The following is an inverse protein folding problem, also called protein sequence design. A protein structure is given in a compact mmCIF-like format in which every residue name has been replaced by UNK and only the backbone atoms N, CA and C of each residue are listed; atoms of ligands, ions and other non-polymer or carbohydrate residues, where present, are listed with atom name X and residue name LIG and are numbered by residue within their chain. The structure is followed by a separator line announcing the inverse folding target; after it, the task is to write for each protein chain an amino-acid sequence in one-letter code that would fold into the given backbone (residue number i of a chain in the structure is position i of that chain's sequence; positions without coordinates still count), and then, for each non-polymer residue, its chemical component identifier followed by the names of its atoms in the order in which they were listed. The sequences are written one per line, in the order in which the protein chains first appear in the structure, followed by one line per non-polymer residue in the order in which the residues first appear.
data_IF_947610916471
#
_entry.id   IF_947610916471
#
_cell.length_a   1.000
_cell.length_b   1.000
_cell.length_c   1.000
_cell.angle_alpha   90.00
_cell.angle_beta   90.00
_cell.angle_gamma   90.00
#
_symmetry.space_group_name_H-M   'P 1'
#
loop_
_entity.id
_entity.type
_entity.pdbx_description
1 polymer ?
2 non-polymer ?
3 non-polymer ?
4 water ?
#
# COMPACT_ATOMS: atom_id res chain seq x y z
N UNK A 21 23.42 19.09 -10.01
CA UNK A 21 22.02 18.86 -9.54
C UNK A 21 21.61 17.42 -9.77
N UNK A 22 22.10 16.49 -8.93
CA UNK A 22 21.76 15.08 -9.08
C UNK A 22 20.26 14.83 -9.07
N UNK A 23 19.81 13.94 -9.95
CA UNK A 23 18.40 13.58 -10.01
C UNK A 23 18.28 12.29 -9.20
N UNK A 24 17.80 12.42 -7.96
CA UNK A 24 17.65 11.27 -7.08
C UNK A 24 16.37 10.48 -7.29
N UNK A 25 16.52 9.17 -7.43
CA UNK A 25 15.37 8.29 -7.59
C UNK A 25 15.36 7.30 -6.42
N UNK A 26 14.26 7.28 -5.68
CA UNK A 26 14.14 6.35 -4.56
C UNK A 26 13.49 5.07 -5.03
N UNK A 27 14.06 3.93 -4.62
CA UNK A 27 13.51 2.65 -5.02
C UNK A 27 13.30 1.75 -3.81
N UNK A 28 12.09 1.24 -3.63
CA UNK A 28 11.81 0.39 -2.50
C UNK A 28 10.98 -0.85 -2.86
N UNK A 29 10.80 -1.72 -1.88
CA UNK A 29 10.05 -2.95 -2.07
C UNK A 29 10.50 -3.92 -0.99
N UNK A 30 9.84 -5.07 -0.87
CA UNK A 30 10.22 -6.03 0.15
C UNK A 30 11.54 -6.72 -0.16
N UNK A 31 12.03 -7.50 0.79
CA UNK A 31 13.29 -8.20 0.60
C UNK A 31 13.24 -9.18 -0.57
N UNK A 32 14.28 -9.15 -1.40
CA UNK A 32 14.39 -10.01 -2.58
C UNK A 32 13.33 -9.72 -3.63
N UNK A 33 12.85 -8.49 -3.67
CA UNK A 33 11.82 -8.09 -4.63
C UNK A 33 12.39 -7.73 -6.00
N UNK A 34 13.73 -7.65 -6.09
CA UNK A 34 14.39 -7.30 -7.35
C UNK A 34 14.72 -5.80 -7.44
N UNK A 35 14.78 -5.14 -6.30
CA UNK A 35 15.07 -3.69 -6.26
C UNK A 35 16.38 -3.31 -6.92
N UNK A 36 17.45 -4.03 -6.60
CA UNK A 36 18.76 -3.74 -7.17
C UNK A 36 18.83 -4.09 -8.65
N UNK A 37 18.18 -5.20 -9.03
CA UNK A 37 18.16 -5.63 -10.43
C UNK A 37 17.43 -4.56 -11.23
N UNK A 38 16.31 -4.08 -10.69
CA UNK A 38 15.54 -3.06 -11.37
C UNK A 38 16.42 -1.84 -11.60
N UNK A 39 17.24 -1.49 -10.61
CA UNK A 39 18.13 -0.32 -10.77
C UNK A 39 19.17 -0.61 -11.84
N UNK A 40 19.75 -1.81 -11.82
CA UNK A 40 20.76 -2.17 -12.81
C UNK A 40 20.14 -2.02 -14.19
N UNK A 41 18.90 -2.47 -14.34
CA UNK A 41 18.21 -2.39 -15.61
C UNK A 41 17.98 -0.95 -16.08
N UNK A 42 17.64 -0.06 -15.15
CA UNK A 42 17.43 1.34 -15.52
C UNK A 42 18.75 1.93 -15.99
N UNK A 43 19.82 1.61 -15.27
CA UNK A 43 21.15 2.09 -15.60
C UNK A 43 21.56 1.61 -16.99
N UNK A 44 21.33 0.32 -17.24
CA UNK A 44 21.67 -0.30 -18.50
C UNK A 44 20.87 0.26 -19.67
N UNK A 45 19.60 0.60 -19.43
CA UNK A 45 18.77 1.15 -20.49
C UNK A 45 19.02 2.63 -20.74
N UNK A 46 19.59 3.33 -19.76
CA UNK A 46 19.90 4.74 -19.98
C UNK A 46 21.10 4.75 -20.91
N UNK A 47 21.87 3.65 -20.89
CA UNK A 47 23.04 3.51 -21.74
C UNK A 47 22.65 3.59 -23.21
N UNK A 48 21.54 2.95 -23.54
CA UNK A 48 21.02 2.98 -24.90
C UNK A 48 20.19 4.25 -25.07
N UNK A 55 26.02 11.69 -22.70
CA UNK A 55 25.91 10.50 -21.86
C UNK A 55 25.48 10.93 -20.46
N UNK A 56 25.11 9.97 -19.62
CA UNK A 56 24.69 10.29 -18.27
C UNK A 56 25.36 9.41 -17.21
N UNK A 57 25.92 10.06 -16.19
CA UNK A 57 26.60 9.39 -15.09
C UNK A 57 25.57 8.92 -14.06
N UNK A 58 25.53 7.61 -13.81
CA UNK A 58 24.58 7.05 -12.86
C UNK A 58 25.25 6.22 -11.76
N UNK A 59 24.69 6.28 -10.56
CA UNK A 59 25.23 5.52 -9.43
C UNK A 59 24.09 4.84 -8.69
N UNK A 60 24.35 3.65 -8.17
CA UNK A 60 23.32 2.94 -7.41
C UNK A 60 23.76 2.79 -5.96
N UNK A 61 22.98 3.37 -5.05
CA UNK A 61 23.28 3.28 -3.63
C UNK A 61 22.28 2.36 -2.94
N UNK A 62 22.75 1.62 -1.94
CA UNK A 62 21.89 0.72 -1.22
C UNK A 62 21.68 1.16 0.23
N UNK A 63 20.44 1.11 0.70
CA UNK A 63 20.12 1.50 2.07
C UNK A 63 20.75 0.53 3.06
N UNK A 64 20.97 -0.71 2.61
CA UNK A 64 21.58 -1.73 3.47
C UNK A 64 22.96 -1.29 3.92
N UNK A 65 23.55 -0.34 3.20
CA UNK A 65 24.86 0.18 3.52
C UNK A 65 24.82 0.99 4.82
N UNK A 66 23.63 1.46 5.19
CA UNK A 66 23.51 2.29 6.38
C UNK A 66 22.91 1.62 7.61
N UNK A 67 23.11 0.32 7.73
CA UNK A 67 22.61 -0.35 8.90
C UNK A 67 23.37 0.21 10.11
N UNK A 68 22.64 0.46 11.20
CA UNK A 68 23.23 1.01 12.42
C UNK A 68 24.36 0.16 13.00
N UNK A 69 25.22 0.82 13.78
CA UNK A 69 26.33 0.17 14.46
C UNK A 69 25.74 -0.45 15.72
N UNK A 70 25.54 -1.77 15.70
CA UNK A 70 24.98 -2.52 16.81
C UNK A 70 25.79 -2.42 18.10
N UNK A 71 25.11 -2.49 19.23
CA UNK A 71 25.77 -2.47 20.53
C UNK A 71 26.15 -3.90 20.82
N UNK A 72 26.88 -4.12 21.90
CA UNK A 72 27.30 -5.47 22.26
C UNK A 72 26.07 -6.31 22.61
N UNK A 73 25.14 -5.71 23.35
CA UNK A 73 23.93 -6.42 23.74
C UNK A 73 23.06 -6.73 22.51
N UNK A 74 22.90 -5.73 21.64
CA UNK A 74 22.09 -5.89 20.43
C UNK A 74 22.66 -6.94 19.49
N UNK A 75 23.98 -6.93 19.33
CA UNK A 75 24.65 -7.88 18.46
C UNK A 75 24.51 -9.29 19.03
N UNK A 76 24.37 -9.40 20.34
CA UNK A 76 24.21 -10.69 20.97
C UNK A 76 22.85 -11.23 20.52
N UNK A 77 21.84 -10.37 20.56
CA UNK A 77 20.51 -10.76 20.13
C UNK A 77 20.53 -11.24 18.69
N UNK A 78 21.15 -10.46 17.82
CA UNK A 78 21.23 -10.78 16.40
C UNK A 78 21.76 -12.20 16.18
N UNK A 79 22.82 -12.54 16.90
CA UNK A 79 23.43 -13.85 16.77
C UNK A 79 22.45 -14.94 17.20
N UNK A 80 21.59 -14.59 18.16
CA UNK A 80 20.58 -15.52 18.65
C UNK A 80 19.28 -15.38 17.87
N UNK A 81 19.27 -14.45 16.92
CA UNK A 81 18.08 -14.23 16.12
C UNK A 81 16.95 -13.55 16.90
N UNK A 82 17.28 -12.52 17.66
CA UNK A 82 16.27 -11.83 18.43
C UNK A 82 16.33 -10.34 18.12
N UNK A 83 16.97 -10.00 17.01
CA UNK A 83 17.05 -8.59 16.64
C UNK A 83 16.24 -8.32 15.37
N UNK A 84 15.47 -7.23 15.40
CA UNK A 84 14.62 -6.87 14.29
C UNK A 84 15.27 -5.92 13.29
N UNK A 85 15.99 -6.50 12.32
CA UNK A 85 16.67 -5.74 11.30
C UNK A 85 15.74 -5.21 10.21
N UNK A 86 14.44 -5.38 10.40
CA UNK A 86 13.45 -4.94 9.42
C UNK A 86 12.61 -3.75 9.87
N UNK A 87 12.92 -3.24 11.06
CA UNK A 87 12.22 -2.11 11.65
C UNK A 87 12.92 -0.82 11.21
N UNK A 88 12.18 0.26 11.03
CA UNK A 88 12.78 1.53 10.61
C UNK A 88 13.95 2.03 11.47
N UNK A 89 14.01 1.59 12.72
CA UNK A 89 15.08 2.02 13.62
C UNK A 89 16.40 1.31 13.39
N UNK A 90 16.35 0.15 12.73
CA UNK A 90 17.57 -0.60 12.47
C UNK A 90 18.53 0.15 11.55
N UNK A 91 17.99 1.04 10.73
CA UNK A 91 18.81 1.82 9.80
C UNK A 91 19.25 3.14 10.42
N UNK A 92 20.43 3.60 10.03
CA UNK A 92 20.99 4.86 10.51
C UNK A 92 20.31 6.00 9.75
N UNK A 93 19.00 6.11 9.93
CA UNK A 93 18.19 7.12 9.26
C UNK A 93 18.84 8.50 9.22
N UNK A 94 19.49 8.86 10.32
CA UNK A 94 20.16 10.16 10.43
C UNK A 94 21.34 10.29 9.46
N UNK A 95 22.20 9.27 9.43
CA UNK A 95 23.34 9.29 8.53
C UNK A 95 22.86 9.24 7.08
N UNK A 96 21.78 8.52 6.83
CA UNK A 96 21.21 8.42 5.50
C UNK A 96 20.81 9.80 5.01
N UNK A 97 19.99 10.48 5.79
CA UNK A 97 19.51 11.82 5.43
C UNK A 97 20.67 12.76 5.16
N UNK A 98 21.76 12.59 5.91
CA UNK A 98 22.92 13.44 5.75
C UNK A 98 23.66 13.14 4.45
N UNK A 99 24.00 11.87 4.21
CA UNK A 99 24.70 11.50 2.98
C UNK A 99 23.88 11.87 1.73
N UNK A 100 22.59 11.59 1.78
CA UNK A 100 21.72 11.89 0.67
C UNK A 100 21.59 13.39 0.46
N UNK A 101 21.58 14.13 1.56
CA UNK A 101 21.46 15.58 1.48
C UNK A 101 22.68 16.20 0.81
N UNK A 102 23.87 15.72 1.16
CA UNK A 102 25.10 16.24 0.58
C UNK A 102 25.17 15.86 -0.90
N UNK A 103 24.75 14.62 -1.21
CA UNK A 103 24.72 14.15 -2.60
C UNK A 103 23.81 15.12 -3.37
N UNK A 104 22.70 15.48 -2.75
CA UNK A 104 21.74 16.43 -3.35
C UNK A 104 22.44 17.76 -3.67
N UNK A 105 23.42 18.09 -2.83
CA UNK A 105 24.19 19.34 -2.97
C UNK A 105 25.37 19.18 -3.92
N UNK A 106 25.38 18.09 -4.69
CA UNK A 106 26.48 17.89 -5.63
C UNK A 106 27.82 17.56 -5.01
N UNK A 107 27.84 17.28 -3.71
CA UNK A 107 29.10 16.96 -3.02
C UNK A 107 29.49 15.48 -3.19
N UNK A 108 30.78 15.21 -2.96
CA UNK A 108 31.32 13.86 -3.04
C UNK A 108 31.20 13.32 -1.63
N UNK A 109 30.61 12.14 -1.50
CA UNK A 109 30.40 11.55 -0.17
C UNK A 109 31.08 10.21 0.01
N UNK A 110 31.01 9.75 1.26
CA UNK A 110 31.59 8.48 1.66
C UNK A 110 30.43 7.62 2.16
N UNK A 111 30.34 6.41 1.65
CA UNK A 111 29.28 5.49 2.01
C UNK A 111 29.87 4.37 2.86
N UNK A 112 29.22 4.05 3.99
CA UNK A 112 29.75 2.97 4.82
C UNK A 112 29.57 1.61 4.16
N UNK A 113 30.26 0.60 4.69
CA UNK A 113 30.18 -0.76 4.19
C UNK A 113 29.73 -1.64 5.35
N UNK A 114 28.67 -2.42 5.15
CA UNK A 114 28.13 -3.28 6.20
C UNK A 114 28.40 -4.76 5.93
N UNK A 115 28.73 -5.51 6.98
CA UNK A 115 29.01 -6.93 6.86
C UNK A 115 27.88 -7.72 7.48
N UNK A 116 27.05 -8.34 6.65
CA UNK A 116 25.90 -9.12 7.13
C UNK A 116 26.26 -10.41 7.82
N UNK A 117 27.50 -10.84 7.72
CA UNK A 117 27.90 -12.08 8.36
C UNK A 117 28.14 -11.87 9.84
N UNK A 118 28.57 -10.67 10.22
CA UNK A 118 28.83 -10.38 11.62
C UNK A 118 27.97 -9.26 12.19
N UNK A 119 27.08 -8.70 11.37
CA UNK A 119 26.19 -7.61 11.82
C UNK A 119 27.09 -6.47 12.25
N UNK A 120 27.95 -6.03 11.34
CA UNK A 120 28.92 -4.99 11.65
C UNK A 120 29.26 -4.01 10.54
N UNK A 121 29.48 -2.76 10.92
CA UNK A 121 29.88 -1.72 9.99
C UNK A 121 31.39 -1.78 9.92
N UNK A 122 31.93 -2.14 8.76
CA UNK A 122 33.37 -2.23 8.58
C UNK A 122 33.96 -0.83 8.69
N UNK A 123 35.28 -0.76 8.85
CA UNK A 123 35.96 0.53 8.94
C UNK A 123 36.02 1.10 7.54
N UNK A 124 36.16 0.19 6.57
CA UNK A 124 36.25 0.55 5.16
C UNK A 124 35.02 1.33 4.64
N UNK A 125 35.27 2.43 3.94
CA UNK A 125 34.19 3.23 3.35
C UNK A 125 34.38 3.24 1.85
N UNK A 126 33.29 3.53 1.12
CA UNK A 126 33.35 3.60 -0.32
C UNK A 126 33.04 5.04 -0.70
N UNK A 127 33.84 5.58 -1.61
CA UNK A 127 33.65 6.96 -2.02
C UNK A 127 32.79 7.05 -3.29
N UNK A 128 31.78 7.91 -3.23
CA UNK A 128 30.85 8.10 -4.35
C UNK A 128 30.90 9.54 -4.84
N UNK A 129 31.36 9.73 -6.08
CA UNK A 129 31.46 11.05 -6.68
C UNK A 129 30.17 11.48 -7.33
N UNK A 130 29.99 12.80 -7.54
CA UNK A 130 28.80 13.38 -8.15
C UNK A 130 28.34 12.69 -9.43
N UNK A 131 27.04 12.46 -9.54
CA UNK A 131 26.45 11.83 -10.73
C UNK A 131 25.26 12.65 -11.22
N UNK A 132 24.71 12.28 -12.37
CA UNK A 132 23.57 12.97 -12.92
C UNK A 132 22.30 12.35 -12.39
N UNK A 133 22.39 11.07 -12.05
CA UNK A 133 21.26 10.32 -11.53
C UNK A 133 21.75 9.40 -10.43
N UNK A 134 21.06 9.44 -9.30
CA UNK A 134 21.43 8.61 -8.16
C UNK A 134 20.23 7.78 -7.75
N UNK A 135 20.39 6.47 -7.78
CA UNK A 135 19.31 5.58 -7.39
C UNK A 135 19.58 5.07 -5.98
N UNK A 136 18.63 5.31 -5.07
CA UNK A 136 18.76 4.86 -3.67
C UNK A 136 17.72 3.77 -3.47
N UNK A 137 18.20 2.56 -3.25
CA UNK A 137 17.33 1.40 -3.10
C UNK A 137 17.40 0.75 -1.74
N UNK A 138 16.24 0.39 -1.20
CA UNK A 138 16.20 -0.26 0.10
C UNK A 138 14.81 -0.73 0.48
N UNK A 139 14.70 -1.55 1.52
CA UNK A 139 13.40 -2.04 1.94
C UNK A 139 12.59 -1.01 2.72
N UNK A 140 13.21 0.09 3.12
CA UNK A 140 12.46 1.11 3.86
C UNK A 140 12.86 2.51 3.43
N UNK A 141 13.32 2.60 2.18
CA UNK A 141 13.75 3.86 1.60
C UNK A 141 12.71 4.97 1.61
N UNK A 142 11.43 4.63 1.67
CA UNK A 142 10.37 5.65 1.67
C UNK A 142 9.75 5.90 3.04
N UNK A 143 10.12 5.12 4.05
CA UNK A 143 9.54 5.27 5.38
C UNK A 143 9.70 6.67 5.98
N UNK A 144 10.92 7.16 6.08
CA UNK A 144 11.17 8.49 6.63
C UNK A 144 10.72 9.57 5.65
N UNK A 145 9.93 10.52 6.13
CA UNK A 145 9.44 11.60 5.26
C UNK A 145 10.51 12.60 4.83
N UNK A 146 11.56 12.77 5.63
CA UNK A 146 12.61 13.69 5.24
C UNK A 146 13.31 13.12 4.02
N UNK A 147 13.68 11.85 4.12
CA UNK A 147 14.36 11.14 3.05
C UNK A 147 13.49 11.03 1.80
N UNK A 148 12.22 10.71 2.04
CA UNK A 148 11.24 10.55 0.98
C UNK A 148 11.10 11.82 0.14
N UNK A 149 11.22 12.99 0.76
CA UNK A 149 11.09 14.25 0.03
C UNK A 149 12.27 14.55 -0.90
N UNK A 150 13.41 13.93 -0.62
CA UNK A 150 14.59 14.12 -1.44
C UNK A 150 14.47 13.47 -2.82
N UNK A 151 13.67 12.42 -2.91
CA UNK A 151 13.51 11.72 -4.17
C UNK A 151 12.58 12.47 -5.10
N UNK A 152 13.02 12.68 -6.33
CA UNK A 152 12.19 13.37 -7.31
C UNK A 152 11.40 12.35 -8.10
N UNK A 153 11.59 11.08 -7.75
CA UNK A 153 10.87 9.98 -8.37
C UNK A 153 11.01 8.80 -7.43
N UNK A 154 9.90 8.11 -7.20
CA UNK A 154 9.89 6.97 -6.30
C UNK A 154 9.28 5.76 -6.99
N UNK A 155 9.99 4.64 -6.90
CA UNK A 155 9.57 3.40 -7.52
C UNK A 155 9.42 2.31 -6.46
N UNK A 156 8.31 1.58 -6.51
CA UNK A 156 8.12 0.50 -5.57
C UNK A 156 8.07 -0.78 -6.40
N UNK A 157 8.90 -1.77 -6.05
CA UNK A 157 8.97 -3.03 -6.76
C UNK A 157 8.14 -4.08 -6.04
N UNK A 158 7.18 -4.66 -6.76
CA UNK A 158 6.28 -5.67 -6.21
C UNK A 158 6.63 -7.04 -6.75
N UNK A 159 6.71 -8.04 -5.87
CA UNK A 159 7.00 -9.39 -6.32
C UNK A 159 6.35 -10.40 -5.38
N UNK A 160 5.78 -11.47 -5.92
CA UNK A 160 5.12 -12.48 -5.08
C UNK A 160 5.96 -12.80 -3.86
N UNK A 161 5.35 -12.76 -2.69
CA UNK A 161 6.05 -13.03 -1.45
C UNK A 161 6.73 -14.39 -1.44
N UNK A 162 6.10 -15.41 -2.03
CA UNK A 162 6.74 -16.71 -2.03
C UNK A 162 7.99 -16.75 -2.92
N UNK A 163 7.98 -15.99 -4.00
CA UNK A 163 9.12 -15.92 -4.90
C UNK A 163 10.25 -15.23 -4.16
N UNK A 164 9.90 -14.17 -3.44
CA UNK A 164 10.85 -13.41 -2.69
C UNK A 164 11.48 -14.26 -1.58
N UNK A 165 10.66 -14.97 -0.81
CA UNK A 165 11.19 -15.79 0.27
C UNK A 165 12.24 -16.76 -0.27
N UNK A 166 11.89 -17.44 -1.36
CA UNK A 166 12.75 -18.41 -2.00
C UNK A 166 14.10 -17.79 -2.34
N UNK A 167 14.08 -16.57 -2.83
CA UNK A 167 15.33 -15.91 -3.17
C UNK A 167 16.09 -15.59 -1.88
N UNK A 168 15.36 -15.08 -0.88
CA UNK A 168 15.92 -14.72 0.40
C UNK A 168 16.61 -15.91 1.04
N UNK A 169 15.98 -17.08 0.98
CA UNK A 169 16.57 -18.28 1.56
C UNK A 169 17.87 -18.64 0.86
N UNK A 170 17.85 -18.70 -0.46
CA UNK A 170 19.06 -19.06 -1.20
C UNK A 170 20.20 -18.07 -1.03
N UNK A 171 19.91 -16.78 -1.06
CA UNK A 171 20.98 -15.79 -0.90
C UNK A 171 21.58 -15.80 0.50
N UNK A 172 20.73 -15.77 1.52
CA UNK A 172 21.19 -15.78 2.90
C UNK A 172 22.10 -16.96 3.18
N UNK A 173 21.68 -18.16 2.80
CA UNK A 173 22.49 -19.36 2.99
C UNK A 173 23.81 -19.21 2.22
N UNK A 174 23.70 -18.62 1.04
CA UNK A 174 24.85 -18.42 0.16
C UNK A 174 25.78 -17.25 0.47
N UNK A 175 25.25 -16.04 0.42
CA UNK A 175 26.05 -14.83 0.64
C UNK A 175 26.20 -14.34 2.07
N UNK A 176 25.34 -14.79 2.98
CA UNK A 176 25.44 -14.31 4.36
C UNK A 176 25.68 -15.42 5.36
N UNK A 177 26.08 -16.57 4.83
CA UNK A 177 26.35 -17.74 5.65
C UNK A 177 25.34 -17.87 6.78
N UNK A 178 24.16 -18.41 6.47
CA UNK A 178 23.16 -18.60 7.51
C UNK A 178 22.52 -19.97 7.36
N UNK A 179 21.66 -20.32 8.31
CA UNK A 179 21.00 -21.63 8.28
C UNK A 179 19.53 -21.52 7.90
N UNK A 180 19.05 -22.52 7.18
CA UNK A 180 17.67 -22.56 6.74
C UNK A 180 16.68 -22.21 7.84
N UNK A 181 16.57 -23.09 8.80
CA UNK A 181 15.63 -22.89 9.90
C UNK A 181 15.73 -21.51 10.55
N UNK A 182 16.95 -20.99 10.71
CA UNK A 182 17.11 -19.68 11.33
C UNK A 182 16.53 -18.57 10.47
N UNK A 183 16.74 -18.69 9.16
CA UNK A 183 16.24 -17.71 8.19
C UNK A 183 14.71 -17.72 8.18
N UNK A 184 14.13 -18.90 8.05
CA UNK A 184 12.68 -19.03 8.03
C UNK A 184 12.12 -18.50 9.33
N UNK A 185 12.81 -18.77 10.42
CA UNK A 185 12.36 -18.31 11.73
C UNK A 185 12.46 -16.80 11.79
N UNK A 186 13.53 -16.25 11.24
CA UNK A 186 13.73 -14.80 11.24
C UNK A 186 12.65 -14.16 10.37
N UNK A 187 12.34 -14.83 9.26
CA UNK A 187 11.34 -14.36 8.32
C UNK A 187 9.96 -14.26 8.96
N UNK A 188 9.53 -15.37 9.57
CA UNK A 188 8.22 -15.43 10.22
C UNK A 188 8.11 -14.45 11.38
N UNK A 189 9.17 -14.34 12.16
CA UNK A 189 9.18 -13.46 13.33
C UNK A 189 9.33 -11.98 13.04
N UNK A 190 10.21 -11.63 12.10
CA UNK A 190 10.44 -10.22 11.80
C UNK A 190 10.17 -9.71 10.40
N UNK A 191 10.80 -10.33 9.42
CA UNK A 191 10.68 -9.91 8.03
C UNK A 191 9.24 -9.64 7.53
N UNK A 192 8.38 -10.66 7.58
CA UNK A 192 7.00 -10.46 7.12
C UNK A 192 6.17 -9.53 8.01
N UNK A 193 6.26 -9.69 9.34
CA UNK A 193 5.47 -8.80 10.18
C UNK A 193 5.89 -7.34 9.96
N UNK A 194 7.15 -7.14 9.62
CA UNK A 194 7.66 -5.79 9.42
C UNK A 194 7.38 -5.26 8.02
N UNK A 195 7.47 -6.13 7.01
CA UNK A 195 7.21 -5.73 5.64
C UNK A 195 5.79 -5.15 5.55
N UNK A 196 4.86 -5.88 6.13
CA UNK A 196 3.45 -5.50 6.15
C UNK A 196 3.17 -4.25 6.99
N UNK A 197 3.87 -4.08 8.09
CA UNK A 197 3.60 -2.92 8.92
C UNK A 197 4.29 -1.64 8.51
N UNK A 198 5.57 -1.72 8.14
CA UNK A 198 6.32 -0.53 7.76
C UNK A 198 6.61 -0.31 6.28
N UNK A 199 6.93 -1.38 5.56
CA UNK A 199 7.25 -1.26 4.15
C UNK A 199 6.07 -1.07 3.20
N UNK A 200 5.20 -2.07 3.14
CA UNK A 200 4.04 -2.04 2.24
C UNK A 200 3.25 -0.73 2.22
N UNK A 201 2.99 -0.12 3.39
CA UNK A 201 2.24 1.14 3.36
C UNK A 201 2.92 2.23 2.54
N UNK A 202 4.24 2.16 2.40
CA UNK A 202 4.96 3.17 1.64
C UNK A 202 4.73 3.04 0.14
N UNK A 203 4.09 1.95 -0.27
CA UNK A 203 3.82 1.74 -1.68
C UNK A 203 2.97 2.88 -2.21
N UNK A 204 2.12 3.44 -1.34
CA UNK A 204 1.24 4.54 -1.73
C UNK A 204 1.98 5.81 -2.11
N UNK A 205 3.25 5.93 -1.71
CA UNK A 205 4.06 7.10 -2.01
C UNK A 205 4.74 7.02 -3.39
N UNK A 206 4.76 5.83 -3.97
CA UNK A 206 5.41 5.64 -5.27
C UNK A 206 4.72 6.29 -6.45
N UNK A 207 5.55 6.71 -7.42
CA UNK A 207 5.03 7.32 -8.64
C UNK A 207 4.77 6.17 -9.61
N UNK A 208 5.51 5.08 -9.46
CA UNK A 208 5.32 3.91 -10.29
C UNK A 208 5.56 2.65 -9.48
N UNK A 209 4.59 1.72 -9.54
CA UNK A 209 4.69 0.44 -8.84
C UNK A 209 5.08 -0.53 -9.94
N UNK A 210 6.03 -1.42 -9.66
CA UNK A 210 6.48 -2.34 -10.69
C UNK A 210 6.26 -3.80 -10.38
N UNK A 211 5.19 -4.38 -10.96
CA UNK A 211 4.96 -5.81 -10.69
C UNK A 211 5.98 -6.64 -11.47
N UNK A 212 6.34 -7.81 -10.92
CA UNK A 212 7.30 -8.71 -11.56
C UNK A 212 8.75 -8.20 -11.60
N UNK A 213 8.98 -7.05 -10.97
CA UNK A 213 10.33 -6.49 -10.93
C UNK A 213 11.04 -6.22 -12.24
N UNK A 214 12.30 -6.65 -12.32
CA UNK A 214 13.10 -6.42 -13.52
C UNK A 214 12.51 -7.01 -14.80
N UNK A 215 11.71 -8.06 -14.68
CA UNK A 215 11.11 -8.68 -15.85
C UNK A 215 10.07 -7.78 -16.53
N UNK A 216 9.61 -6.76 -15.82
CA UNK A 216 8.62 -5.85 -16.36
C UNK A 216 9.31 -4.82 -17.22
N UNK A 217 9.89 -5.29 -18.34
CA UNK A 217 10.61 -4.40 -19.25
C UNK A 217 9.74 -3.26 -19.79
N UNK A 218 8.43 -3.46 -19.83
CA UNK A 218 7.56 -2.40 -20.33
C UNK A 218 7.49 -1.26 -19.32
N UNK A 219 7.37 -1.63 -18.05
CA UNK A 219 7.29 -0.65 -16.96
C UNK A 219 8.61 0.09 -16.80
N UNK A 220 9.71 -0.64 -16.91
CA UNK A 220 11.04 -0.05 -16.78
C UNK A 220 11.42 0.83 -17.97
N UNK A 221 10.87 0.57 -19.15
CA UNK A 221 11.19 1.40 -20.31
C UNK A 221 10.46 2.74 -20.21
N UNK A 222 9.24 2.74 -19.66
CA UNK A 222 8.51 3.97 -19.51
C UNK A 222 9.24 4.85 -18.50
N UNK A 223 9.70 4.23 -17.42
CA UNK A 223 10.44 4.95 -16.39
C UNK A 223 11.66 5.58 -17.05
N UNK A 224 12.44 4.76 -17.76
CA UNK A 224 13.63 5.25 -18.43
C UNK A 224 13.33 6.42 -19.36
N UNK A 225 12.27 6.28 -20.16
CA UNK A 225 11.89 7.32 -21.09
C UNK A 225 11.55 8.59 -20.33
N UNK A 226 10.84 8.43 -19.22
CA UNK A 226 10.45 9.56 -18.38
C UNK A 226 11.70 10.27 -17.84
N UNK A 227 12.66 9.47 -17.36
CA UNK A 227 13.90 10.01 -16.83
C UNK A 227 14.64 10.84 -17.87
N UNK A 228 14.65 10.37 -19.11
CA UNK A 228 15.33 11.07 -20.20
C UNK A 228 14.63 12.36 -20.63
N UNK A 229 13.30 12.34 -20.60
CA UNK A 229 12.50 13.49 -20.97
C UNK A 229 12.72 14.61 -19.96
N UNK A 230 13.00 14.23 -18.72
CA UNK A 230 13.25 15.21 -17.66
C UNK A 230 14.65 15.78 -17.78
N UNK A 231 15.57 14.98 -18.33
CA UNK A 231 16.95 15.42 -18.48
C UNK A 231 17.24 15.79 -19.93
N UNK B 20 -24.68 -0.66 25.26
CA UNK B 20 -25.04 0.45 24.32
C UNK B 20 -23.92 0.84 23.36
N UNK B 21 -23.11 -0.15 22.97
CA UNK B 21 -21.99 0.07 22.06
C UNK B 21 -22.23 -0.54 20.68
N UNK B 22 -22.23 0.30 19.63
CA UNK B 22 -22.48 -0.20 18.26
C UNK B 22 -21.43 -1.18 17.75
N UNK B 23 -21.90 -2.21 17.05
CA UNK B 23 -21.04 -3.26 16.49
C UNK B 23 -20.66 -2.90 15.04
N UNK B 24 -19.42 -2.45 14.85
CA UNK B 24 -18.91 -2.06 13.54
C UNK B 24 -18.43 -3.23 12.70
N UNK B 25 -18.92 -3.30 11.46
CA UNK B 25 -18.54 -4.36 10.55
C UNK B 25 -17.96 -3.75 9.27
N UNK B 26 -16.73 -4.09 8.94
CA UNK B 26 -16.15 -3.56 7.74
C UNK B 26 -16.33 -4.53 6.58
N UNK B 27 -16.58 -4.00 5.41
CA UNK B 27 -16.76 -4.84 4.24
C UNK B 27 -15.95 -4.26 3.10
N UNK B 28 -15.17 -5.10 2.43
CA UNK B 28 -14.38 -4.66 1.31
C UNK B 28 -14.48 -5.64 0.16
N UNK B 29 -13.86 -5.28 -0.95
CA UNK B 29 -13.89 -6.08 -2.15
C UNK B 29 -13.66 -5.11 -3.28
N UNK B 30 -13.51 -5.62 -4.50
CA UNK B 30 -13.26 -4.74 -5.63
C UNK B 30 -14.52 -3.98 -6.00
N UNK B 31 -14.38 -3.11 -6.99
CA UNK B 31 -15.49 -2.32 -7.50
C UNK B 31 -16.57 -3.23 -8.08
N UNK B 32 -17.83 -2.94 -7.80
CA UNK B 32 -18.95 -3.73 -8.31
C UNK B 32 -18.89 -5.20 -7.91
N UNK B 33 -18.29 -5.49 -6.75
CA UNK B 33 -18.18 -6.86 -6.28
C UNK B 33 -19.41 -7.28 -5.48
N UNK B 34 -20.25 -6.31 -5.12
CA UNK B 34 -21.44 -6.62 -4.36
C UNK B 34 -21.42 -6.18 -2.90
N UNK B 35 -20.44 -5.37 -2.52
CA UNK B 35 -20.33 -4.92 -1.14
C UNK B 35 -21.63 -4.36 -0.54
N UNK B 36 -22.27 -3.46 -1.27
CA UNK B 36 -23.51 -2.85 -0.80
C UNK B 36 -24.68 -3.83 -0.75
N UNK B 37 -24.77 -4.72 -1.73
CA UNK B 37 -25.82 -5.72 -1.76
C UNK B 37 -25.65 -6.71 -0.60
N UNK B 38 -24.41 -7.05 -0.27
CA UNK B 38 -24.16 -7.98 0.82
C UNK B 38 -24.63 -7.32 2.12
N UNK B 39 -24.30 -6.04 2.29
CA UNK B 39 -24.70 -5.31 3.49
C UNK B 39 -26.22 -5.25 3.59
N UNK B 40 -26.86 -5.00 2.45
CA UNK B 40 -28.32 -4.92 2.41
C UNK B 40 -28.95 -6.27 2.76
N UNK B 41 -28.33 -7.34 2.28
CA UNK B 41 -28.84 -8.67 2.55
C UNK B 41 -28.76 -8.99 4.03
N UNK B 42 -27.64 -8.60 4.65
CA UNK B 42 -27.44 -8.82 6.07
C UNK B 42 -28.52 -8.09 6.86
N UNK B 43 -28.77 -6.84 6.50
CA UNK B 43 -29.81 -6.06 7.17
C UNK B 43 -31.15 -6.75 7.01
N UNK B 44 -31.48 -7.08 5.76
CA UNK B 44 -32.73 -7.76 5.47
C UNK B 44 -32.89 -9.03 6.31
N UNK B 45 -31.84 -9.85 6.39
CA UNK B 45 -31.89 -11.08 7.15
C UNK B 45 -31.89 -10.90 8.66
N UNK B 46 -31.26 -9.85 9.16
CA UNK B 46 -31.28 -9.63 10.59
C UNK B 46 -32.73 -9.46 10.98
N UNK B 47 -33.45 -8.71 10.16
CA UNK B 47 -34.87 -8.46 10.40
C UNK B 47 -35.68 -9.73 10.47
N UNK B 48 -35.52 -10.61 9.50
CA UNK B 48 -36.27 -11.86 9.49
C UNK B 48 -35.80 -12.76 10.63
N UNK B 55 -35.98 -5.52 15.96
CA UNK B 55 -35.29 -5.35 17.23
C UNK B 55 -33.98 -4.58 17.10
N UNK B 56 -33.14 -4.99 16.14
CA UNK B 56 -31.85 -4.33 15.94
C UNK B 56 -31.85 -3.20 14.92
N UNK B 57 -31.27 -2.07 15.30
CA UNK B 57 -31.19 -0.89 14.43
C UNK B 57 -29.83 -0.98 13.71
N UNK B 58 -29.89 -1.04 12.38
CA UNK B 58 -28.70 -1.15 11.56
C UNK B 58 -28.53 0.08 10.67
N UNK B 59 -27.30 0.36 10.25
CA UNK B 59 -27.02 1.49 9.38
C UNK B 59 -25.83 1.10 8.46
N UNK B 60 -25.87 1.54 7.21
CA UNK B 60 -24.81 1.21 6.27
C UNK B 60 -24.11 2.47 5.77
N UNK B 61 -22.78 2.47 5.80
CA UNK B 61 -22.00 3.61 5.31
C UNK B 61 -21.11 3.22 4.14
N UNK B 62 -20.70 4.20 3.35
CA UNK B 62 -19.82 3.95 2.22
C UNK B 62 -18.54 4.77 2.31
N UNK B 63 -17.42 4.14 1.97
CA UNK B 63 -16.16 4.83 1.98
C UNK B 63 -16.23 5.90 0.87
N UNK B 64 -17.10 5.66 -0.12
CA UNK B 64 -17.27 6.60 -1.23
C UNK B 64 -17.75 7.98 -0.79
N UNK B 65 -18.46 8.03 0.32
CA UNK B 65 -18.95 9.30 0.83
C UNK B 65 -17.77 10.16 1.26
N UNK B 66 -16.64 9.51 1.53
CA UNK B 66 -15.47 10.21 2.01
C UNK B 66 -14.39 10.62 1.02
N UNK B 67 -14.72 10.72 -0.26
CA UNK B 67 -13.71 11.16 -1.21
C UNK B 67 -13.31 12.58 -0.86
N UNK B 68 -12.08 12.96 -1.25
CA UNK B 68 -11.58 14.28 -0.94
C UNK B 68 -12.09 15.37 -1.88
N UNK B 69 -11.97 16.62 -1.45
CA UNK B 69 -12.36 17.74 -2.28
C UNK B 69 -11.20 17.90 -3.23
N UNK B 70 -11.46 17.86 -4.53
CA UNK B 70 -10.39 18.00 -5.51
C UNK B 70 -9.94 19.46 -5.62
N UNK B 71 -8.73 19.68 -6.13
CA UNK B 71 -8.19 21.03 -6.31
C UNK B 71 -8.41 21.42 -7.78
N UNK B 72 -8.25 22.70 -8.09
CA UNK B 72 -8.43 23.18 -9.46
C UNK B 72 -7.60 22.32 -10.40
N UNK B 73 -6.37 22.03 -9.96
CA UNK B 73 -5.45 21.22 -10.74
C UNK B 73 -5.97 19.78 -10.87
N UNK B 74 -6.27 19.14 -9.73
CA UNK B 74 -6.78 17.77 -9.71
C UNK B 74 -8.13 17.64 -10.42
N UNK B 75 -9.00 18.60 -10.17
CA UNK B 75 -10.32 18.63 -10.78
C UNK B 75 -10.11 18.63 -12.29
N UNK B 76 -9.14 19.43 -12.71
CA UNK B 76 -8.79 19.56 -14.12
C UNK B 76 -8.46 18.21 -14.73
N UNK B 77 -7.47 17.55 -14.15
CA UNK B 77 -7.03 16.24 -14.62
C UNK B 77 -8.17 15.22 -14.58
N UNK B 78 -8.94 15.23 -13.50
CA UNK B 78 -10.06 14.31 -13.36
C UNK B 78 -10.96 14.47 -14.56
N UNK B 79 -11.05 15.71 -15.03
CA UNK B 79 -11.86 16.04 -16.18
C UNK B 79 -11.22 15.42 -17.43
N UNK B 80 -9.90 15.25 -17.39
CA UNK B 80 -9.15 14.66 -18.50
C UNK B 80 -8.87 13.17 -18.31
N UNK B 81 -9.31 12.61 -17.18
CA UNK B 81 -9.10 11.20 -16.89
C UNK B 81 -7.69 10.91 -16.39
N UNK B 82 -7.00 11.96 -15.97
CA UNK B 82 -5.63 11.87 -15.45
C UNK B 82 -5.61 11.71 -13.93
N UNK B 83 -6.76 11.46 -13.33
CA UNK B 83 -6.83 11.31 -11.88
C UNK B 83 -7.23 9.91 -11.42
N UNK B 84 -6.49 9.38 -10.47
CA UNK B 84 -6.71 8.04 -9.92
C UNK B 84 -7.54 8.10 -8.63
N UNK B 85 -8.82 7.75 -8.73
CA UNK B 85 -9.71 7.76 -7.57
C UNK B 85 -9.68 6.43 -6.83
N UNK B 86 -8.74 5.57 -7.21
CA UNK B 86 -8.61 4.25 -6.60
C UNK B 86 -7.38 4.14 -5.73
N UNK B 87 -6.63 5.24 -5.66
CA UNK B 87 -5.43 5.28 -4.86
C UNK B 87 -5.86 5.69 -3.45
N UNK B 88 -5.20 5.14 -2.43
CA UNK B 88 -5.53 5.45 -1.03
C UNK B 88 -5.69 6.95 -0.75
N UNK B 89 -4.87 7.76 -1.42
CA UNK B 89 -4.90 9.21 -1.21
C UNK B 89 -6.14 9.90 -1.77
N UNK B 90 -6.98 9.17 -2.49
CA UNK B 90 -8.18 9.77 -3.06
C UNK B 90 -9.23 9.99 -1.97
N UNK B 91 -9.14 9.19 -0.91
CA UNK B 91 -10.07 9.28 0.20
C UNK B 91 -9.49 10.10 1.36
N UNK B 92 -10.37 10.59 2.22
CA UNK B 92 -9.98 11.38 3.39
C UNK B 92 -9.89 10.41 4.56
N UNK B 93 -8.73 9.77 4.73
CA UNK B 93 -8.57 8.80 5.80
C UNK B 93 -8.73 9.40 7.19
N UNK B 94 -8.25 10.62 7.41
CA UNK B 94 -8.41 11.25 8.73
C UNK B 94 -9.88 11.36 9.04
N UNK B 95 -10.63 11.94 8.10
CA UNK B 95 -12.07 12.09 8.28
C UNK B 95 -12.73 10.73 8.47
N UNK B 96 -12.29 9.72 7.72
CA UNK B 96 -12.86 8.39 7.84
C UNK B 96 -12.59 7.79 9.21
N UNK B 97 -11.35 7.94 9.69
CA UNK B 97 -10.94 7.40 10.99
C UNK B 97 -11.68 8.09 12.12
N UNK B 98 -11.82 9.41 11.99
CA UNK B 98 -12.48 10.19 13.01
C UNK B 98 -13.95 9.80 13.14
N UNK B 99 -14.66 9.76 12.02
CA UNK B 99 -16.06 9.39 12.01
C UNK B 99 -16.26 7.99 12.59
N UNK B 100 -15.53 7.00 12.08
CA UNK B 100 -15.68 5.65 12.58
C UNK B 100 -15.36 5.52 14.08
N UNK B 101 -14.44 6.32 14.59
CA UNK B 101 -14.09 6.28 16.01
C UNK B 101 -15.21 6.86 16.86
N UNK B 102 -15.79 7.96 16.40
CA UNK B 102 -16.88 8.59 17.12
C UNK B 102 -18.12 7.70 17.07
N UNK B 103 -18.34 7.05 15.94
CA UNK B 103 -19.48 6.15 15.78
C UNK B 103 -19.25 5.01 16.76
N UNK B 104 -17.99 4.60 16.87
CA UNK B 104 -17.61 3.53 17.79
C UNK B 104 -17.96 3.94 19.21
N UNK B 105 -17.71 5.22 19.51
CA UNK B 105 -17.99 5.79 20.84
C UNK B 105 -19.49 5.97 21.06
N UNK B 106 -20.30 5.67 20.06
CA UNK B 106 -21.74 5.82 20.19
C UNK B 106 -22.21 7.25 19.98
N UNK B 107 -21.32 8.12 19.53
CA UNK B 107 -21.67 9.51 19.29
C UNK B 107 -22.36 9.58 17.94
N UNK B 108 -23.15 10.64 17.71
CA UNK B 108 -23.83 10.84 16.44
C UNK B 108 -22.86 11.65 15.60
N UNK B 109 -22.81 11.37 14.30
CA UNK B 109 -21.88 12.09 13.42
C UNK B 109 -22.50 12.67 12.15
N UNK B 110 -21.71 13.48 11.45
CA UNK B 110 -22.10 14.11 10.19
C UNK B 110 -21.24 13.49 9.10
N UNK B 111 -21.89 13.10 8.02
CA UNK B 111 -21.22 12.48 6.88
C UNK B 111 -21.38 13.32 5.63
N UNK B 112 -20.32 13.41 4.83
CA UNK B 112 -20.45 14.22 3.62
C UNK B 112 -21.21 13.47 2.51
N UNK B 113 -21.53 14.20 1.44
CA UNK B 113 -22.21 13.61 0.31
C UNK B 113 -21.37 13.89 -0.95
N UNK B 114 -21.13 12.83 -1.73
CA UNK B 114 -20.31 12.96 -2.92
C UNK B 114 -21.06 12.76 -4.23
N UNK B 115 -20.74 13.58 -5.21
CA UNK B 115 -21.37 13.49 -6.53
C UNK B 115 -20.32 12.98 -7.48
N UNK B 116 -20.53 11.77 -7.99
CA UNK B 116 -19.59 11.16 -8.90
C UNK B 116 -19.56 11.82 -10.26
N UNK B 117 -20.66 12.49 -10.62
CA UNK B 117 -20.73 13.13 -11.92
C UNK B 117 -19.89 14.41 -12.02
N UNK B 118 -19.76 15.12 -10.91
CA UNK B 118 -18.97 16.34 -10.89
C UNK B 118 -17.68 16.13 -10.11
N UNK B 119 -17.48 14.93 -9.60
CA UNK B 119 -16.29 14.62 -8.82
C UNK B 119 -16.20 15.65 -7.69
N UNK B 120 -17.37 16.01 -7.15
CA UNK B 120 -17.43 17.00 -6.09
C UNK B 120 -18.20 16.63 -4.84
N UNK B 121 -17.75 17.21 -3.74
CA UNK B 121 -18.36 17.01 -2.43
C UNK B 121 -19.45 18.06 -2.30
N UNK B 122 -20.71 17.65 -2.35
CA UNK B 122 -21.80 18.60 -2.22
C UNK B 122 -21.77 19.28 -0.85
N UNK B 123 -22.30 20.50 -0.80
CA UNK B 123 -22.34 21.27 0.45
C UNK B 123 -23.25 20.58 1.46
N UNK B 124 -24.15 19.75 0.93
CA UNK B 124 -25.08 18.99 1.77
C UNK B 124 -24.36 17.96 2.63
N UNK B 125 -24.71 17.95 3.91
CA UNK B 125 -24.14 17.01 4.87
C UNK B 125 -25.29 16.12 5.36
N UNK B 126 -24.96 14.91 5.79
CA UNK B 126 -25.95 13.96 6.27
C UNK B 126 -25.65 13.55 7.70
N UNK B 127 -26.68 13.58 8.53
CA UNK B 127 -26.51 13.21 9.91
C UNK B 127 -26.80 11.72 10.14
N UNK B 128 -25.78 11.00 10.62
CA UNK B 128 -25.89 9.57 10.85
C UNK B 128 -25.87 9.24 12.34
N UNK B 129 -26.95 8.61 12.81
CA UNK B 129 -27.10 8.23 14.22
C UNK B 129 -26.57 6.83 14.54
N UNK B 130 -26.15 6.61 15.79
CA UNK B 130 -25.62 5.32 16.25
C UNK B 130 -26.64 4.22 16.00
N UNK B 131 -26.20 2.97 15.97
CA UNK B 131 -27.10 1.85 15.74
C UNK B 131 -26.54 0.59 16.41
N UNK B 132 -27.34 -0.48 16.42
CA UNK B 132 -26.88 -1.71 17.04
C UNK B 132 -25.79 -2.30 16.18
N UNK B 133 -25.90 -2.09 14.88
CA UNK B 133 -24.91 -2.59 13.94
C UNK B 133 -24.61 -1.50 12.94
N UNK B 134 -23.34 -1.32 12.62
CA UNK B 134 -22.93 -0.31 11.66
C UNK B 134 -22.03 -0.96 10.63
N UNK B 135 -22.44 -0.90 9.36
CA UNK B 135 -21.63 -1.48 8.31
C UNK B 135 -20.92 -0.42 7.48
N UNK B 136 -19.60 -0.55 7.38
CA UNK B 136 -18.79 0.36 6.60
C UNK B 136 -18.26 -0.43 5.42
N UNK B 137 -18.56 0.05 4.22
CA UNK B 137 -18.15 -0.63 3.02
C UNK B 137 -17.36 0.26 2.08
N UNK B 138 -16.29 -0.28 1.52
CA UNK B 138 -15.44 0.48 0.60
C UNK B 138 -14.45 -0.41 -0.14
N UNK B 139 -13.89 0.10 -1.23
CA UNK B 139 -12.92 -0.65 -2.01
C UNK B 139 -11.59 -0.75 -1.29
N UNK B 140 -11.34 0.19 -0.39
CA UNK B 140 -10.09 0.19 0.38
C UNK B 140 -10.40 0.23 1.88
N UNK B 141 -11.54 -0.34 2.25
CA UNK B 141 -11.98 -0.35 3.65
C UNK B 141 -10.98 -0.90 4.69
N UNK B 142 -10.17 -1.88 4.30
CA UNK B 142 -9.21 -2.49 5.21
C UNK B 142 -7.81 -1.95 5.05
N UNK B 143 -7.62 -0.99 4.16
CA UNK B 143 -6.29 -0.44 3.92
C UNK B 143 -5.61 0.12 5.16
N UNK B 144 -6.18 1.17 5.74
CA UNK B 144 -5.61 1.79 6.93
C UNK B 144 -5.62 0.80 8.09
N UNK B 145 -4.53 0.78 8.85
CA UNK B 145 -4.41 -0.14 9.97
C UNK B 145 -5.28 0.24 11.17
N UNK B 146 -5.37 1.53 11.46
CA UNK B 146 -6.18 2.00 12.59
C UNK B 146 -7.66 1.74 12.35
N UNK B 147 -8.11 1.94 11.12
CA UNK B 147 -9.50 1.73 10.74
C UNK B 147 -9.82 0.24 10.86
N UNK B 148 -8.96 -0.57 10.28
CA UNK B 148 -9.09 -2.02 10.28
C UNK B 148 -9.34 -2.54 11.70
N UNK B 149 -8.67 -1.95 12.69
CA UNK B 149 -8.83 -2.37 14.10
C UNK B 149 -10.13 -1.94 14.72
N UNK B 150 -10.80 -0.98 14.10
CA UNK B 150 -12.09 -0.50 14.60
C UNK B 150 -13.23 -1.48 14.27
N UNK B 151 -13.01 -2.33 13.27
CA UNK B 151 -14.04 -3.27 12.86
C UNK B 151 -14.03 -4.52 13.73
N UNK B 152 -15.16 -4.83 14.37
CA UNK B 152 -15.26 -6.02 15.21
C UNK B 152 -15.51 -7.26 14.38
N UNK B 153 -15.59 -7.06 13.08
CA UNK B 153 -15.77 -8.13 12.10
C UNK B 153 -15.47 -7.53 10.73
N UNK B 154 -14.88 -8.34 9.87
CA UNK B 154 -14.51 -7.89 8.54
C UNK B 154 -14.89 -8.94 7.50
N UNK B 155 -15.57 -8.50 6.44
CA UNK B 155 -16.01 -9.40 5.37
C UNK B 155 -15.44 -8.92 4.04
N UNK B 156 -14.91 -9.83 3.25
CA UNK B 156 -14.38 -9.46 1.95
C UNK B 156 -15.23 -10.15 0.86
N UNK B 157 -15.92 -9.34 0.07
CA UNK B 157 -16.76 -9.85 -1.00
C UNK B 157 -15.85 -10.10 -2.19
N UNK B 158 -15.81 -11.33 -2.64
CA UNK B 158 -14.95 -11.71 -3.74
C UNK B 158 -15.76 -12.13 -4.96
N UNK B 159 -15.72 -11.33 -6.03
CA UNK B 159 -16.45 -11.66 -7.25
C UNK B 159 -15.53 -11.60 -8.48
N UNK B 160 -15.72 -12.54 -9.41
CA UNK B 160 -14.91 -12.62 -10.62
C UNK B 160 -14.73 -11.25 -11.30
N UNK B 161 -13.48 -10.95 -11.68
CA UNK B 161 -13.18 -9.66 -12.29
C UNK B 161 -14.04 -9.27 -13.50
N UNK B 162 -14.28 -10.21 -14.41
CA UNK B 162 -15.10 -9.93 -15.59
C UNK B 162 -16.53 -9.57 -15.19
N UNK B 163 -17.11 -10.32 -14.27
CA UNK B 163 -18.45 -9.99 -13.81
C UNK B 163 -18.44 -8.55 -13.28
N UNK B 164 -17.47 -8.25 -12.44
CA UNK B 164 -17.34 -6.92 -11.86
C UNK B 164 -17.16 -5.79 -12.89
N UNK B 165 -16.39 -6.04 -13.95
CA UNK B 165 -16.17 -5.03 -14.97
C UNK B 165 -17.48 -4.77 -15.71
N UNK B 166 -18.14 -5.85 -16.07
CA UNK B 166 -19.40 -5.77 -16.78
C UNK B 166 -20.37 -4.86 -16.06
N UNK B 167 -20.52 -5.04 -14.75
CA UNK B 167 -21.42 -4.20 -13.96
C UNK B 167 -20.91 -2.76 -13.85
N UNK B 168 -19.60 -2.62 -13.71
CA UNK B 168 -18.99 -1.30 -13.58
C UNK B 168 -19.29 -0.43 -14.81
N UNK B 169 -19.24 -1.03 -15.98
CA UNK B 169 -19.50 -0.31 -17.22
C UNK B 169 -20.98 0.08 -17.30
N UNK B 170 -21.87 -0.89 -17.09
CA UNK B 170 -23.29 -0.59 -17.14
C UNK B 170 -23.66 0.50 -16.13
N UNK B 171 -23.14 0.37 -14.91
CA UNK B 171 -23.43 1.34 -13.85
C UNK B 171 -22.84 2.71 -14.18
N UNK B 172 -21.58 2.75 -14.57
CA UNK B 172 -20.93 4.02 -14.90
C UNK B 172 -21.65 4.77 -16.02
N UNK B 173 -22.09 4.03 -17.03
CA UNK B 173 -22.80 4.62 -18.15
C UNK B 173 -24.14 5.23 -17.72
N UNK B 174 -24.86 4.53 -16.85
CA UNK B 174 -26.16 5.00 -16.39
C UNK B 174 -26.13 6.08 -15.31
N UNK B 175 -25.88 5.65 -14.08
CA UNK B 175 -25.84 6.53 -12.91
C UNK B 175 -24.77 7.62 -12.79
N UNK B 176 -23.65 7.48 -13.50
CA UNK B 176 -22.60 8.48 -13.40
C UNK B 176 -22.29 9.18 -14.73
N UNK B 177 -23.07 8.84 -15.75
CA UNK B 177 -22.89 9.44 -17.07
C UNK B 177 -21.44 9.45 -17.53
N UNK B 178 -20.91 8.28 -17.85
CA UNK B 178 -19.54 8.16 -18.31
C UNK B 178 -19.50 7.50 -19.69
N UNK B 179 -18.46 7.78 -20.46
CA UNK B 179 -18.29 7.22 -21.80
C UNK B 179 -17.60 5.85 -21.74
N UNK B 180 -18.13 4.88 -22.47
CA UNK B 180 -17.60 3.51 -22.52
C UNK B 180 -16.07 3.48 -22.61
N UNK B 181 -15.53 4.15 -23.62
CA UNK B 181 -14.08 4.20 -23.83
C UNK B 181 -13.37 4.73 -22.58
N UNK B 182 -13.85 5.84 -22.04
CA UNK B 182 -13.25 6.45 -20.85
C UNK B 182 -13.32 5.54 -19.64
N UNK B 183 -14.37 4.73 -19.57
CA UNK B 183 -14.53 3.80 -18.45
C UNK B 183 -13.48 2.71 -18.57
N UNK B 184 -13.45 2.04 -19.71
CA UNK B 184 -12.48 0.97 -19.94
C UNK B 184 -11.04 1.43 -19.72
N UNK B 185 -10.73 2.64 -20.17
CA UNK B 185 -9.39 3.17 -20.02
C UNK B 185 -9.08 3.50 -18.57
N UNK B 186 -10.09 3.97 -17.84
CA UNK B 186 -9.92 4.30 -16.44
C UNK B 186 -9.70 3.01 -15.68
N UNK B 187 -10.40 1.96 -16.11
CA UNK B 187 -10.28 0.66 -15.46
C UNK B 187 -8.89 0.09 -15.60
N UNK B 188 -8.41 0.01 -16.84
CA UNK B 188 -7.08 -0.54 -17.12
C UNK B 188 -5.96 0.29 -16.51
N UNK B 189 -6.06 1.60 -16.55
CA UNK B 189 -5.00 2.44 -15.98
C UNK B 189 -4.99 2.56 -14.45
N UNK B 190 -6.17 2.68 -13.83
CA UNK B 190 -6.21 2.85 -12.38
C UNK B 190 -6.85 1.77 -11.53
N UNK B 191 -8.11 1.46 -11.83
CA UNK B 191 -8.88 0.49 -11.05
C UNK B 191 -8.29 -0.91 -10.90
N UNK B 192 -8.06 -1.60 -12.01
CA UNK B 192 -7.49 -2.94 -11.98
C UNK B 192 -6.16 -2.90 -11.19
N UNK B 193 -5.22 -2.00 -11.55
CA UNK B 193 -3.94 -1.93 -10.84
C UNK B 193 -4.04 -1.62 -9.34
N UNK B 194 -4.91 -0.70 -8.96
CA UNK B 194 -5.06 -0.34 -7.55
C UNK B 194 -5.68 -1.47 -6.75
N UNK B 195 -6.64 -2.15 -7.36
CA UNK B 195 -7.30 -3.27 -6.69
C UNK B 195 -6.30 -4.35 -6.35
N UNK B 196 -5.26 -4.48 -7.17
CA UNK B 196 -4.25 -5.49 -6.94
C UNK B 196 -3.13 -5.02 -6.03
N UNK B 197 -2.77 -3.76 -6.12
CA UNK B 197 -1.68 -3.24 -5.30
C UNK B 197 -2.09 -2.84 -3.90
N UNK B 198 -3.32 -2.36 -3.73
CA UNK B 198 -3.74 -1.93 -2.40
C UNK B 198 -4.90 -2.67 -1.75
N UNK B 199 -5.80 -3.24 -2.55
CA UNK B 199 -6.94 -3.95 -1.97
C UNK B 199 -6.63 -5.40 -1.60
N UNK B 200 -6.13 -6.15 -2.58
CA UNK B 200 -5.81 -7.56 -2.39
C UNK B 200 -4.93 -7.89 -1.18
N UNK B 201 -3.96 -7.04 -0.85
CA UNK B 201 -3.10 -7.34 0.31
C UNK B 201 -3.82 -7.25 1.66
N UNK B 202 -5.02 -6.66 1.69
CA UNK B 202 -5.79 -6.52 2.94
C UNK B 202 -6.78 -7.65 3.09
N UNK B 203 -7.00 -8.40 2.01
CA UNK B 203 -7.95 -9.49 2.02
C UNK B 203 -7.72 -10.47 3.17
N UNK B 204 -6.45 -10.75 3.47
CA UNK B 204 -6.08 -11.70 4.52
C UNK B 204 -6.57 -11.34 5.93
N UNK B 205 -6.86 -10.06 6.19
CA UNK B 205 -7.32 -9.64 7.51
C UNK B 205 -8.80 -9.88 7.77
N UNK B 206 -9.52 -10.34 6.76
CA UNK B 206 -10.94 -10.60 6.91
C UNK B 206 -11.19 -11.85 7.74
N UNK B 207 -12.41 -11.96 8.27
CA UNK B 207 -12.80 -13.11 9.07
C UNK B 207 -13.39 -14.14 8.11
N UNK B 208 -14.10 -13.63 7.11
CA UNK B 208 -14.73 -14.47 6.11
C UNK B 208 -14.63 -13.81 4.74
N UNK B 209 -14.20 -14.57 3.74
CA UNK B 209 -14.09 -14.09 2.39
C UNK B 209 -15.29 -14.73 1.69
N UNK B 210 -16.16 -13.89 1.12
CA UNK B 210 -17.37 -14.36 0.46
C UNK B 210 -17.27 -14.49 -1.06
N UNK B 211 -17.14 -15.73 -1.56
CA UNK B 211 -17.07 -15.90 -3.01
C UNK B 211 -18.47 -15.73 -3.61
N UNK B 212 -18.51 -15.15 -4.81
CA UNK B 212 -19.74 -14.88 -5.57
C UNK B 212 -20.60 -13.74 -5.02
N UNK B 213 -20.19 -13.14 -3.90
CA UNK B 213 -20.95 -12.02 -3.36
C UNK B 213 -22.32 -12.32 -2.79
N UNK B 214 -23.28 -11.45 -3.14
CA UNK B 214 -24.64 -11.54 -2.63
C UNK B 214 -25.41 -12.81 -3.04
N UNK B 215 -24.88 -13.55 -4.01
CA UNK B 215 -25.52 -14.79 -4.45
C UNK B 215 -25.20 -15.89 -3.45
N UNK B 216 -24.18 -15.66 -2.63
CA UNK B 216 -23.75 -16.64 -1.65
C UNK B 216 -24.60 -16.54 -0.38
N UNK B 217 -25.78 -17.14 -0.42
CA UNK B 217 -26.68 -17.11 0.72
C UNK B 217 -26.13 -17.94 1.87
N UNK B 218 -25.46 -19.05 1.54
CA UNK B 218 -24.90 -19.91 2.58
C UNK B 218 -23.92 -19.14 3.45
N UNK B 219 -22.96 -18.46 2.83
CA UNK B 219 -21.99 -17.72 3.61
C UNK B 219 -22.64 -16.53 4.32
N UNK B 220 -23.56 -15.85 3.65
CA UNK B 220 -24.20 -14.70 4.25
C UNK B 220 -25.02 -15.11 5.46
N UNK B 221 -25.71 -16.25 5.36
CA UNK B 221 -26.53 -16.69 6.49
C UNK B 221 -25.69 -16.98 7.71
N UNK B 222 -24.55 -17.63 7.51
CA UNK B 222 -23.66 -17.93 8.63
C UNK B 222 -23.31 -16.61 9.30
N UNK B 223 -22.86 -15.65 8.51
CA UNK B 223 -22.49 -14.34 9.03
C UNK B 223 -23.62 -13.71 9.86
N UNK B 224 -24.85 -13.73 9.33
CA UNK B 224 -25.97 -13.15 10.05
C UNK B 224 -26.13 -13.85 11.40
N UNK B 225 -26.10 -15.17 11.35
CA UNK B 225 -26.22 -16.01 12.54
C UNK B 225 -25.20 -15.57 13.59
N UNK B 226 -23.96 -15.39 13.15
CA UNK B 226 -22.87 -14.98 14.02
C UNK B 226 -23.15 -13.61 14.63
N UNK B 227 -23.69 -12.70 13.83
CA UNK B 227 -24.01 -11.35 14.30
C UNK B 227 -25.09 -11.38 15.38
N UNK B 228 -26.08 -12.25 15.20
CA UNK B 228 -27.14 -12.37 16.18
C UNK B 228 -26.60 -12.92 17.49
N UNK B 229 -25.79 -13.97 17.38
CA UNK B 229 -25.20 -14.59 18.56
C UNK B 229 -24.52 -13.56 19.45
N UNK B 230 -23.67 -12.74 18.84
CA UNK B 230 -22.95 -11.70 19.57
C UNK B 230 -23.85 -10.62 20.18
N UNK B 231 -24.89 -10.22 19.45
CA UNK B 231 -25.81 -9.18 19.90
C UNK B 231 -26.75 -9.58 21.04
N UNK B 232 -27.40 -10.72 20.91
CA UNK B 232 -28.34 -11.18 21.94
C UNK B 232 -27.87 -12.47 22.60
X LIG C 1 18.37 -6.13 3.21
X LIG C 1 17.22 -6.38 3.95
X LIG C 1 17.35 -7.60 4.77
X LIG C 1 18.57 -7.79 5.49
X LIG C 1 18.29 -8.48 6.64
X LIG C 1 19.42 -8.32 7.59
X LIG C 1 19.93 -7.06 7.90
X LIG C 1 20.99 -6.84 8.77
X LIG C 1 21.56 -7.99 9.34
X LIG C 1 21.06 -9.27 9.04
X LIG C 1 20.03 -9.43 8.19
X LIG C 1 19.65 -10.60 7.97
X LIG C 1 22.58 -7.91 10.19
X LIG C 1 16.99 -7.88 7.16
X LIG C 1 16.22 -8.84 7.88
X LIG C 1 16.34 -7.34 5.89
X LIG C 1 15.19 -8.04 5.47
X LIG D 1 18.10 -7.36 -1.47
X LIG D 1 17.34 -8.12 -0.77
X LIG D 1 18.24 -6.12 -1.13
X LIG D 1 18.76 -8.03 -2.69
X LIG D 1 18.01 -8.09 -4.04
X LIG D 1 17.60 -9.50 -4.24
X LIG D 1 18.88 -7.65 -5.19
X LIG D 1 18.30 -7.70 -6.57
X LIG D 1 18.41 -8.60 -7.37
X LIG D 1 17.61 -6.75 -6.93
X LIG D 1 16.60 -7.43 -4.15
X LIG D 1 16.64 -6.17 -3.96
X LIG D 1 15.70 -8.23 -4.41
X LIG E 1 -16.89 3.31 -5.77
X LIG E 1 -15.55 3.03 -6.13
X LIG E 1 -15.24 3.50 -7.49
X LIG E 1 -15.64 4.85 -7.78
X LIG E 1 -14.74 5.39 -8.70
X LIG E 1 -14.81 6.89 -8.73
X LIG E 1 -14.79 7.69 -7.57
X LIG E 1 -14.85 9.08 -7.59
X LIG E 1 -14.93 9.69 -8.86
X LIG E 1 -14.95 8.92 -10.02
X LIG E 1 -14.89 7.57 -9.96
X LIG E 1 -14.90 6.97 -11.07
X LIG E 1 -14.99 11.01 -9.00
X LIG E 1 -13.38 4.87 -8.29
X LIG E 1 -12.54 4.71 -9.43
X LIG E 1 -13.70 3.60 -7.51
X LIG E 1 -13.25 2.41 -8.15
X LIG F 1 -23.97 -3.26 -4.89
X LIG F 1 -25.19 -3.36 -4.49
X LIG F 1 -23.24 -4.31 -4.90
X LIG F 1 -23.53 -1.85 -5.31
X LIG F 1 -22.06 -1.35 -5.19
X LIG F 1 -22.01 -0.34 -4.09
X LIG F 1 -21.61 -0.73 -6.50
X LIG F 1 -20.23 -0.16 -6.58
X LIG F 1 -19.87 0.94 -6.24
X LIG F 1 -19.34 -0.90 -7.03
X LIG F 1 -20.99 -2.35 -4.64
X LIG F 1 -20.75 -3.32 -5.45
X LIG F 1 -20.56 -2.03 -3.50
#
# INVERSE_FOLDING_TARGET
PGMAGDSEQTLQNHQQPNGGEPFLIGVSGGTASGKSSVCAKIVQLLGQNEVDYRQKQVVILSQDSFYRVLTSEQKAKALKGQFNFDHPDAFDNELILKTLKEITEGKTVQIPVYDFVSHSRKEETVTVYPADVVLFEGILAFYSQEVRDLFQMKLFVDTDADTRLSRRVLRDISERGRDLEQILSQYITFVKPAFEEFCLPTKKYADVIIPRGADNLVAINLIVQHIQDILNGGPSKRQTNGCLNGYTPSRK
PGMAGDSEQTLQNHQQPNGGEPFLIGVSGGTASGKSSVCAKIVQLLGQNEVDYRQKQVVILSQDSFYRVLTSEQKAKALKGQFNFDHPDAFDNELILKTLKEITEGKTVQIPVYDFVSHSRKEETVTVYPADVVLFEGILAFYSQEVRDLFQMKLFVDTDADTRLSRRVLRDISERGRDLEQILSQYITFVKPAFEEFCLPTKKYADVIIPRGADNLVAINLIVQHIQDILNGGPSKRQTNGCLNGYTPSRK
CTN O5' C5' C4' O4' C1' N1 C6 C5 C4 N3 C2 O2 N4 C2' O2' C3' O3'
CIT C1 O1 O2 C2 C3 O7 C4 C5 O3 O4 C6 O5 O6
CTN O5' C5' C4' O4' C1' N1 C6 C5 C4 N3 C2 O2 N4 C2' O2' C3' O3'
CIT C1 O1 O2 C2 C3 O7 C4 C5 O3 O4 C6 O5 O6
#
